data_IF_781635552469
#
_entry.id   IF_781635552469
#
_cell.length_a   1.000
_cell.length_b   1.000
_cell.length_c   1.000
_cell.angle_alpha   90.00
_cell.angle_beta   90.00
_cell.angle_gamma   90.00
#
_symmetry.space_group_name_H-M   'P 1'
#
loop_
_entity.id
_entity.type
_entity.pdbx_description
1 polymer ?
2 water ?
#
# COMPACT_ATOMS: atom_id res chain seq x y z
N UNK A 4 -6.28 15.37 -17.74
CA UNK A 4 -6.04 15.94 -16.39
C UNK A 4 -4.99 15.08 -15.64
N UNK A 5 -5.18 13.77 -15.57
CA UNK A 5 -4.22 12.88 -14.87
C UNK A 5 -3.03 12.52 -15.77
N UNK A 6 -1.89 12.20 -15.16
CA UNK A 6 -0.68 11.82 -15.90
C UNK A 6 -0.74 10.44 -16.53
N UNK A 7 0.30 10.06 -17.29
CA UNK A 7 0.28 8.81 -18.05
C UNK A 7 0.27 7.50 -17.24
N UNK A 8 0.64 7.57 -15.97
CA UNK A 8 0.68 6.35 -15.13
C UNK A 8 -0.62 6.17 -14.33
N UNK A 9 -1.55 7.11 -14.41
CA UNK A 9 -2.76 7.06 -13.54
C UNK A 9 -3.58 5.78 -13.74
N UNK A 10 -3.91 5.46 -14.98
CA UNK A 10 -4.81 4.31 -15.21
C UNK A 10 -4.22 3.02 -14.63
N UNK A 11 -2.93 2.79 -14.83
CA UNK A 11 -2.33 1.51 -14.35
C UNK A 11 -2.18 1.55 -12.83
N UNK A 12 -1.94 2.74 -12.28
CA UNK A 12 -1.83 2.85 -10.81
C UNK A 12 -3.21 2.64 -10.17
N UNK A 13 -4.27 3.18 -10.77
CA UNK A 13 -5.64 2.92 -10.26
C UNK A 13 -5.96 1.42 -10.38
N UNK A 14 -5.55 0.80 -11.48
CA UNK A 14 -5.75 -0.65 -11.68
C UNK A 14 -5.03 -1.42 -10.57
N UNK A 15 -3.80 -1.01 -10.27
CA UNK A 15 -3.01 -1.71 -9.23
C UNK A 15 -3.66 -1.50 -7.86
N UNK A 16 -4.05 -0.26 -7.57
CA UNK A 16 -4.67 0.01 -6.25
C UNK A 16 -5.97 -0.78 -6.14
N UNK A 17 -6.71 -0.87 -7.24
CA UNK A 17 -7.97 -1.64 -7.22
C UNK A 17 -7.64 -3.11 -6.93
N UNK A 18 -6.59 -3.60 -7.58
CA UNK A 18 -6.19 -4.98 -7.32
C UNK A 18 -5.84 -5.16 -5.84
N UNK A 19 -5.09 -4.21 -5.28
CA UNK A 19 -4.72 -4.32 -3.87
C UNK A 19 -5.95 -4.32 -2.97
N UNK A 20 -6.85 -3.36 -3.18
CA UNK A 20 -7.99 -3.22 -2.29
C UNK A 20 -8.92 -4.42 -2.40
N UNK A 21 -8.92 -5.11 -3.54
CA UNK A 21 -9.78 -6.26 -3.73
C UNK A 21 -9.14 -7.58 -3.34
N UNK A 22 -7.87 -7.56 -2.91
CA UNK A 22 -7.18 -8.79 -2.54
C UNK A 22 -7.67 -9.27 -1.17
N UNK A 23 -7.74 -10.59 -1.00
CA UNK A 23 -8.33 -11.11 0.23
C UNK A 23 -7.54 -10.75 1.47
N UNK A 24 -6.27 -10.42 1.32
CA UNK A 24 -5.45 -10.08 2.48
C UNK A 24 -5.54 -8.60 2.85
N UNK A 25 -6.26 -7.79 2.08
CA UNK A 25 -6.15 -6.34 2.19
C UNK A 25 -6.95 -5.73 3.33
N UNK A 26 -7.90 -6.46 3.92
CA UNK A 26 -8.80 -5.88 4.91
C UNK A 26 -8.10 -5.08 6.01
N UNK A 27 -7.02 -5.55 6.66
CA UNK A 27 -6.41 -4.75 7.73
C UNK A 27 -5.82 -3.44 7.27
N UNK A 28 -5.71 -3.22 5.96
CA UNK A 28 -4.98 -2.08 5.43
C UNK A 28 -5.90 -1.13 4.67
N UNK A 29 -7.21 -1.37 4.68
CA UNK A 29 -8.10 -0.58 3.84
C UNK A 29 -8.26 0.86 4.33
N UNK A 30 -8.20 1.08 5.64
CA UNK A 30 -8.45 2.39 6.25
C UNK A 30 -7.43 2.63 7.35
N UNK A 31 -7.24 3.90 7.75
CA UNK A 31 -6.28 4.19 8.82
C UNK A 31 -6.67 3.51 10.11
N UNK A 32 -5.66 3.18 10.89
CA UNK A 32 -5.91 2.64 12.25
C UNK A 32 -6.57 3.76 13.07
N UNK A 33 -7.56 3.41 13.90
CA UNK A 33 -8.25 4.41 14.76
C UNK A 33 -7.54 4.47 16.11
N UNK A 34 -6.99 5.63 16.45
CA UNK A 34 -6.26 5.82 17.74
C UNK A 34 -7.18 5.53 18.92
N UNK A 35 -8.48 5.70 18.73
CA UNK A 35 -9.45 5.44 19.82
C UNK A 35 -9.52 3.93 20.08
N UNK A 36 -9.14 3.12 19.10
CA UNK A 36 -9.19 1.64 19.26
C UNK A 36 -7.80 1.08 19.54
N UNK A 37 -6.75 1.71 18.99
CA UNK A 37 -5.35 1.24 19.17
C UNK A 37 -4.56 2.43 19.70
N UNK A 38 -4.49 2.56 21.03
CA UNK A 38 -3.93 3.78 21.65
C UNK A 38 -2.46 4.04 21.36
N UNK A 39 -1.66 3.00 21.17
CA UNK A 39 -0.24 3.28 21.01
C UNK A 39 0.21 3.24 19.56
N UNK A 40 -0.72 3.10 18.61
CA UNK A 40 -0.30 2.87 17.22
C UNK A 40 0.50 4.05 16.69
N UNK A 41 0.03 5.27 16.95
CA UNK A 41 0.65 6.46 16.39
C UNK A 41 1.81 6.97 17.23
N UNK A 42 2.09 6.31 18.35
CA UNK A 42 3.38 6.48 19.02
C UNK A 42 4.45 5.62 18.38
N UNK A 43 4.06 4.44 17.89
CA UNK A 43 5.01 3.50 17.30
C UNK A 43 5.28 3.82 15.84
N UNK A 44 4.22 4.11 15.09
CA UNK A 44 4.27 4.30 13.64
C UNK A 44 4.28 5.80 13.34
N UNK A 45 5.43 6.30 12.89
CA UNK A 45 5.62 7.74 12.70
C UNK A 45 5.12 8.23 11.35
N UNK A 46 5.01 7.36 10.36
CA UNK A 46 4.58 7.74 9.02
C UNK A 46 3.49 6.78 8.56
N UNK A 47 2.28 6.91 9.10
CA UNK A 47 1.22 5.93 8.80
C UNK A 47 0.74 6.02 7.36
N UNK A 48 0.27 4.89 6.84
CA UNK A 48 -0.25 4.83 5.49
C UNK A 48 -1.28 3.71 5.41
N UNK A 49 -2.21 3.84 4.47
CA UNK A 49 -3.25 2.84 4.29
C UNK A 49 -3.78 3.01 2.87
N UNK A 50 -4.55 2.03 2.40
CA UNK A 50 -4.96 2.02 0.97
C UNK A 50 -6.00 3.09 0.62
N UNK A 51 -6.82 3.51 1.59
CA UNK A 51 -7.77 4.63 1.33
C UNK A 51 -7.05 5.99 1.16
N UNK A 52 -6.03 6.14 2.00
CA UNK A 52 -5.24 7.38 1.92
C UNK A 52 -4.49 7.38 0.58
N UNK A 53 -3.98 6.22 0.19
CA UNK A 53 -3.29 6.12 -1.12
C UNK A 53 -4.28 6.46 -2.24
N UNK A 54 -5.52 6.03 -2.09
CA UNK A 54 -6.55 6.30 -3.13
C UNK A 54 -6.76 7.82 -3.26
N UNK A 55 -6.86 8.50 -2.13
CA UNK A 55 -7.04 9.98 -2.14
C UNK A 55 -5.82 10.71 -2.75
N UNK A 56 -4.65 10.18 -2.39
CA UNK A 56 -3.41 10.80 -2.92
C UNK A 56 -3.31 10.54 -4.43
N UNK A 57 -3.68 9.34 -4.87
CA UNK A 57 -3.65 9.06 -6.30
C UNK A 57 -4.58 10.01 -7.04
N UNK A 58 -5.77 10.23 -6.49
CA UNK A 58 -6.74 11.14 -7.10
C UNK A 58 -6.22 12.56 -7.16
N UNK A 59 -5.41 12.96 -6.18
CA UNK A 59 -4.86 14.30 -6.10
C UNK A 59 -3.54 14.45 -6.85
N UNK A 60 -3.19 13.47 -7.69
CA UNK A 60 -2.02 13.52 -8.56
C UNK A 60 -0.71 13.61 -7.76
N UNK A 61 -0.66 12.91 -6.62
CA UNK A 61 0.57 12.84 -5.84
C UNK A 61 1.53 11.75 -6.30
N UNK A 62 1.07 10.81 -7.11
CA UNK A 62 1.90 9.71 -7.61
C UNK A 62 2.13 9.93 -9.10
N UNK A 63 3.30 10.46 -9.44
CA UNK A 63 3.64 10.68 -10.84
C UNK A 63 4.28 9.46 -11.48
N UNK A 64 5.01 8.67 -10.71
CA UNK A 64 5.67 7.48 -11.17
C UNK A 64 5.15 6.30 -10.37
N UNK A 65 5.31 5.07 -10.87
CA UNK A 65 5.06 3.91 -10.01
C UNK A 65 5.95 3.91 -8.78
N UNK A 66 7.14 4.50 -8.88
CA UNK A 66 8.03 4.55 -7.72
C UNK A 66 7.40 5.33 -6.58
N UNK A 67 6.71 6.44 -6.88
CA UNK A 67 6.06 7.22 -5.83
C UNK A 67 4.98 6.39 -5.14
N UNK A 68 4.20 5.65 -5.94
CA UNK A 68 3.13 4.81 -5.40
C UNK A 68 3.71 3.69 -4.55
N UNK A 69 4.76 3.03 -5.06
CA UNK A 69 5.36 1.89 -4.36
C UNK A 69 5.92 2.32 -3.02
N UNK A 70 6.47 3.51 -2.93
CA UNK A 70 7.01 4.00 -1.63
C UNK A 70 5.90 4.02 -0.55
N UNK A 71 4.69 4.45 -0.92
CA UNK A 71 3.58 4.48 0.07
C UNK A 71 3.09 3.05 0.37
N UNK A 72 3.03 2.21 -0.65
CA UNK A 72 2.63 0.80 -0.42
C UNK A 72 3.63 0.15 0.54
N UNK A 73 4.91 0.39 0.31
CA UNK A 73 5.95 -0.14 1.23
C UNK A 73 5.78 0.33 2.70
N UNK A 74 5.32 1.58 2.84
CA UNK A 74 5.05 2.09 4.22
C UNK A 74 3.94 1.24 4.84
N UNK A 75 2.90 0.97 4.05
CA UNK A 75 1.78 0.14 4.56
C UNK A 75 2.34 -1.18 5.08
N UNK A 76 3.13 -1.86 4.25
CA UNK A 76 3.60 -3.21 4.61
C UNK A 76 4.65 -3.14 5.73
N UNK A 77 5.56 -2.18 5.62
CA UNK A 77 6.65 -2.07 6.63
C UNK A 77 6.08 -1.63 7.98
N UNK A 78 5.16 -0.67 7.97
CA UNK A 78 4.52 -0.26 9.24
C UNK A 78 3.86 -1.47 9.89
N UNK A 79 3.19 -2.28 9.09
CA UNK A 79 2.47 -3.41 9.66
C UNK A 79 3.47 -4.37 10.29
N UNK A 80 4.61 -4.57 9.64
CA UNK A 80 5.62 -5.49 10.16
C UNK A 80 6.45 -4.88 11.28
N UNK A 81 6.43 -3.55 11.44
CA UNK A 81 7.04 -2.95 12.63
C UNK A 81 6.13 -3.07 13.84
N UNK A 82 4.84 -2.81 13.66
CA UNK A 82 3.92 -2.82 14.78
C UNK A 82 3.62 -4.24 15.25
N UNK A 83 3.49 -5.18 14.32
CA UNK A 83 3.14 -6.56 14.62
C UNK A 83 4.39 -7.43 14.67
N UNK A 84 4.36 -8.45 15.52
CA UNK A 84 5.50 -9.33 15.65
C UNK A 84 5.67 -10.21 14.41
N UNK A 85 6.90 -10.67 14.20
CA UNK A 85 7.15 -11.67 13.17
C UNK A 85 6.25 -12.88 13.40
N UNK A 86 5.79 -13.48 12.30
CA UNK A 86 4.99 -14.71 12.26
C UNK A 86 3.56 -14.54 12.77
N UNK A 87 3.11 -13.32 13.09
CA UNK A 87 1.73 -13.15 13.50
C UNK A 87 0.86 -12.96 12.26
N UNK A 88 -0.46 -13.16 12.39
CA UNK A 88 -1.34 -13.11 11.20
C UNK A 88 -1.21 -11.85 10.37
N UNK A 89 -1.12 -10.67 11.01
CA UNK A 89 -1.05 -9.44 10.22
C UNK A 89 0.29 -9.28 9.52
N UNK A 90 1.39 -9.74 10.12
CA UNK A 90 2.66 -9.74 9.40
C UNK A 90 2.58 -10.61 8.15
N UNK A 91 1.93 -11.77 8.27
CA UNK A 91 1.79 -12.67 7.13
C UNK A 91 0.93 -12.04 6.05
N UNK A 92 -0.14 -11.35 6.45
CA UNK A 92 -0.99 -10.66 5.48
C UNK A 92 -0.20 -9.61 4.72
N UNK A 93 0.64 -8.84 5.43
CA UNK A 93 1.46 -7.83 4.76
C UNK A 93 2.41 -8.48 3.75
N UNK A 94 3.04 -9.59 4.15
CA UNK A 94 3.90 -10.33 3.22
C UNK A 94 3.12 -10.81 2.00
N UNK A 95 1.92 -11.35 2.20
CA UNK A 95 1.15 -11.86 1.06
C UNK A 95 0.74 -10.73 0.14
N UNK A 96 0.30 -9.61 0.70
CA UNK A 96 -0.17 -8.51 -0.14
C UNK A 96 0.97 -7.87 -0.91
N UNK A 97 2.13 -7.70 -0.27
CA UNK A 97 3.30 -7.15 -0.96
C UNK A 97 3.75 -8.06 -2.10
N UNK A 98 3.78 -9.37 -1.87
CA UNK A 98 4.16 -10.30 -2.92
C UNK A 98 3.19 -10.21 -4.09
N UNK A 99 1.90 -10.10 -3.78
CA UNK A 99 0.90 -9.97 -4.84
C UNK A 99 1.09 -8.65 -5.58
N UNK A 100 1.38 -7.57 -4.85
CA UNK A 100 1.58 -6.28 -5.53
C UNK A 100 2.67 -6.40 -6.57
N UNK A 101 3.76 -7.07 -6.22
CA UNK A 101 4.91 -7.17 -7.15
C UNK A 101 4.58 -8.11 -8.33
N UNK A 102 3.78 -9.14 -8.10
CA UNK A 102 3.32 -9.97 -9.25
C UNK A 102 2.58 -9.07 -10.25
N UNK A 103 1.70 -8.21 -9.75
CA UNK A 103 0.89 -7.35 -10.65
C UNK A 103 1.80 -6.35 -11.38
N UNK A 104 2.74 -5.74 -10.66
CA UNK A 104 3.66 -4.75 -11.28
C UNK A 104 4.47 -5.42 -12.39
N UNK A 105 4.95 -6.63 -12.13
CA UNK A 105 5.84 -7.30 -13.12
C UNK A 105 5.07 -7.60 -14.42
N UNK A 106 3.74 -7.57 -14.37
CA UNK A 106 2.91 -7.89 -15.55
C UNK A 106 2.68 -6.64 -16.40
N UNK A 107 3.15 -5.48 -15.95
CA UNK A 107 2.94 -4.20 -16.69
C UNK A 107 4.21 -3.92 -17.48
N UNK A 108 4.19 -4.08 -18.82
CA UNK A 108 5.42 -3.95 -19.61
C UNK A 108 6.21 -2.65 -19.39
N UNK A 109 5.52 -1.52 -19.29
CA UNK A 109 6.20 -0.22 -19.13
C UNK A 109 6.87 -0.13 -17.76
N UNK A 110 6.63 -1.11 -16.89
CA UNK A 110 7.17 -1.03 -15.51
C UNK A 110 8.25 -2.10 -15.31
N UNK A 111 8.80 -2.63 -16.41
CA UNK A 111 9.81 -3.72 -16.33
C UNK A 111 11.07 -3.28 -15.58
N UNK A 112 11.33 -1.98 -15.52
CA UNK A 112 12.53 -1.45 -14.83
C UNK A 112 12.40 -1.54 -13.31
N UNK A 113 11.23 -1.89 -12.80
CA UNK A 113 11.04 -1.83 -11.32
C UNK A 113 11.33 -3.18 -10.67
N UNK A 114 11.89 -3.13 -9.46
CA UNK A 114 12.28 -4.37 -8.76
C UNK A 114 12.14 -4.16 -7.26
N UNK A 115 11.71 -5.18 -6.51
CA UNK A 115 11.61 -5.09 -5.07
C UNK A 115 13.01 -5.10 -4.43
#
# INVERSE_FOLDING_TARGET
>A
RQPRHGPNYNQLLHLLNDLQNHNSAWPFLVPVNRDDVADYYDVIKEPMDLSTMESKLEADQYLTPEDFIRDAKLVFDNCRKYNNESTPYAKSANKLEKFMWQQIKAIPEWSHLEPEK
#
